data_IF_186926652233
#
_entry.id   IF_186926652233
#
_cell.length_a   1.000
_cell.length_b   1.000
_cell.length_c   1.000
_cell.angle_alpha   90.00
_cell.angle_beta   90.00
_cell.angle_gamma   90.00
#
_symmetry.space_group_name_H-M   'P 1'
#
loop_
_entity.id
_entity.type
_entity.pdbx_description
1 polymer ?
#
# COMPACT_ATOMS: atom_id res chain seq x y z
N UNK A 1 -0.96 -67.20 13.22
CA UNK A 1 -0.15 -66.43 12.79
C UNK A 1 0.07 -65.49 13.57
N UNK A 2 0.51 -65.18 14.98
CA UNK A 2 1.35 -65.00 15.46
C UNK A 2 1.44 -62.84 15.16
N UNK A 3 1.69 -62.74 16.50
CA UNK A 3 1.44 -61.43 17.05
C UNK A 3 3.24 -60.86 17.11
N UNK A 4 3.52 -59.33 16.85
CA UNK A 4 4.43 -58.71 17.47
C UNK A 4 5.76 -58.43 17.06
N UNK A 5 6.26 -57.42 16.21
CA UNK A 5 7.98 -57.03 16.26
C UNK A 5 7.83 -55.55 16.37
N UNK A 6 8.10 -55.08 17.71
CA UNK A 6 9.30 -55.09 18.33
C UNK A 6 9.80 -53.30 17.59
N UNK A 7 9.33 -52.18 18.14
CA UNK A 7 10.26 -51.14 19.23
C UNK A 7 12.07 -50.65 18.33
N UNK A 8 12.06 -49.71 17.93
CA UNK A 8 13.28 -48.94 19.21
C UNK A 8 13.24 -46.92 18.59
N UNK A 9 12.76 -46.46 19.58
CA UNK A 9 13.09 -45.37 20.08
C UNK A 9 14.55 -44.52 19.12
N UNK A 10 14.15 -43.49 18.44
CA UNK A 10 14.72 -42.07 18.19
C UNK A 10 14.32 -41.30 18.63
N UNK A 11 15.04 -40.59 19.76
CA UNK A 11 14.70 -39.40 20.48
C UNK A 11 15.79 -38.31 19.29
N UNK A 12 15.57 -37.60 18.65
CA UNK A 12 16.40 -36.80 18.07
C UNK A 12 15.90 -35.45 18.98
N UNK A 13 16.31 -34.70 20.19
CA UNK A 13 16.02 -33.69 20.32
C UNK A 13 17.13 -32.53 19.07
N UNK A 14 16.73 -31.81 18.29
CA UNK A 14 17.61 -30.42 17.91
C UNK A 14 16.12 -29.93 18.36
N UNK A 15 16.72 -28.37 19.10
CA UNK A 15 16.06 -27.51 19.53
C UNK A 15 16.48 -26.29 18.31
N UNK A 16 15.38 -25.18 19.15
CA UNK A 16 15.60 -23.70 18.61
C UNK A 16 15.63 -23.19 17.10
N UNK A 17 14.61 -22.64 17.18
CA UNK A 17 14.63 -21.45 15.68
C UNK A 17 12.85 -21.57 15.72
N UNK A 18 12.29 -20.81 16.49
CA UNK A 18 11.00 -20.11 16.41
C UNK A 18 11.34 -19.13 15.06
N UNK A 19 11.09 -19.19 14.05
CA UNK A 19 11.26 -17.74 13.46
C UNK A 19 9.92 -17.87 12.98
N UNK A 20 8.58 -17.03 13.66
CA UNK A 20 7.64 -15.96 13.63
C UNK A 20 8.21 -15.26 13.03
N UNK A 21 8.15 -15.30 11.84
CA UNK A 21 7.76 -13.39 11.42
C UNK A 21 6.11 -13.13 11.75
N UNK A 22 5.93 -12.58 13.01
CA UNK A 22 5.08 -11.58 12.95
C UNK A 22 5.18 -10.85 12.17
N UNK A 23 4.28 -10.93 11.53
CA UNK A 23 2.97 -10.23 10.84
C UNK A 23 1.80 -9.90 12.28
N UNK A 24 2.81 -8.74 12.89
CA UNK A 24 1.82 -8.21 14.09
C UNK A 24 2.00 -7.02 12.63
N UNK A 25 0.96 -5.87 12.80
CA UNK A 25 -0.63 -6.50 13.13
C UNK A 25 -1.29 -5.02 12.47
N UNK A 26 -1.51 -5.38 11.56
CA UNK A 26 -2.62 -4.44 11.03
C UNK A 26 -4.05 -4.54 11.78
N UNK A 27 -4.64 -4.28 12.76
CA UNK A 27 -5.32 -4.51 14.09
C UNK A 27 -5.12 -5.01 15.28
N UNK A 28 -5.60 -3.79 15.75
CA UNK A 28 -5.71 -3.54 17.00
C UNK A 28 -6.91 -2.65 17.21
N UNK A 29 -8.26 -2.74 17.57
CA UNK A 29 -8.95 -2.12 17.83
C UNK A 29 -8.54 -1.19 19.12
N UNK A 30 -8.59 -0.10 19.57
CA UNK A 30 -9.52 0.72 20.41
C UNK A 30 -9.06 1.84 20.98
N UNK A 31 -10.28 2.96 21.04
CA UNK A 31 -10.02 4.70 21.47
C UNK A 31 -9.55 5.90 20.47
N UNK A 32 -10.88 6.07 20.36
CA UNK A 32 -10.55 7.45 19.54
C UNK A 32 -9.80 8.61 20.01
N UNK A 33 -8.87 8.89 19.17
CA UNK A 33 -8.43 10.36 19.63
C UNK A 33 -6.49 10.87 18.79
N UNK A 34 -6.67 11.99 17.74
CA UNK A 34 -5.67 12.26 17.80
C UNK A 34 -4.15 11.23 16.60
N UNK A 35 -4.38 11.18 15.61
CA UNK A 35 -3.08 10.88 14.74
C UNK A 35 -2.03 11.35 15.08
N UNK A 36 -1.16 11.34 15.50
CA UNK A 36 -0.10 11.20 16.04
C UNK A 36 1.22 10.35 15.29
N UNK A 37 1.67 10.96 14.47
CA UNK A 37 2.91 10.13 13.28
C UNK A 37 3.60 9.63 13.61
N UNK A 38 3.36 8.68 14.23
CA UNK A 38 5.39 7.79 15.01
C UNK A 38 5.33 6.77 14.19
N UNK A 39 5.30 6.70 12.90
CA UNK A 39 5.81 5.45 11.97
C UNK A 39 7.29 5.96 11.99
N UNK A 40 8.27 4.76 11.45
CA UNK A 40 9.47 5.09 10.58
C UNK A 40 9.71 5.06 9.50
N UNK A 41 10.29 5.63 8.82
CA UNK A 41 10.46 6.10 7.00
C UNK A 41 9.89 5.00 6.82
N UNK A 42 10.76 3.57 7.06
CA UNK A 42 10.59 2.27 6.02
C UNK A 42 9.26 1.52 6.12
N UNK A 43 8.84 1.53 7.50
CA UNK A 43 7.41 0.99 7.84
C UNK A 43 6.10 2.16 7.04
N UNK A 44 6.63 3.31 6.60
CA UNK A 44 5.69 4.15 5.87
C UNK A 44 5.73 4.22 4.44
N UNK A 45 7.23 4.19 3.64
CA UNK A 45 7.38 3.36 2.90
C UNK A 45 7.12 2.39 1.99
N UNK A 46 7.02 1.22 2.89
CA UNK A 46 6.90 0.01 2.48
C UNK A 46 5.03 0.19 2.29
N UNK A 47 4.18 0.23 3.48
CA UNK A 47 2.78 0.69 3.08
C UNK A 47 2.60 1.41 1.80
N UNK A 48 2.85 2.56 1.76
CA UNK A 48 2.78 3.20 0.26
C UNK A 48 3.45 2.91 -0.64
N UNK A 49 4.45 2.02 -0.80
CA UNK A 49 4.59 1.39 -2.35
C UNK A 49 3.81 -0.14 -2.21
N UNK A 50 3.75 -0.97 -1.49
CA UNK A 50 2.64 -1.94 -1.61
C UNK A 50 1.18 -1.66 -1.94
N UNK A 51 0.67 -0.61 -1.21
CA UNK A 51 -0.45 0.03 -1.63
C UNK A 51 -0.53 0.47 -3.29
N UNK A 52 0.63 1.12 -3.71
CA UNK A 52 0.56 1.10 -5.09
C UNK A 52 0.72 -0.01 -6.04
N UNK A 53 1.71 -0.85 -5.87
CA UNK A 53 1.78 -2.09 -6.37
C UNK A 53 0.67 -2.76 -6.72
N UNK A 54 -0.61 -2.73 -5.15
CA UNK A 54 -1.76 -3.43 -5.12
C UNK A 54 -2.85 -2.69 -6.11
N UNK A 55 -2.84 -1.33 -6.37
CA UNK A 55 -3.09 -0.33 -7.07
C UNK A 55 -2.82 -0.78 -8.97
N UNK A 56 -2.00 -0.34 -9.04
CA UNK A 56 -1.16 -1.43 -10.57
C UNK A 56 -1.96 -2.74 -10.82
N UNK A 57 -1.40 -3.67 -10.27
CA UNK A 57 -2.14 -5.44 -10.48
C UNK A 57 -3.74 -5.11 -9.97
N UNK A 58 -4.48 -4.08 -9.53
CA UNK A 58 -6.12 -3.88 -9.81
C UNK A 58 -6.57 -3.36 -11.03
N UNK A 59 -5.42 -2.14 -11.43
CA UNK A 59 -5.40 -1.66 -12.83
C UNK A 59 -5.08 -2.41 -13.81
N UNK A 60 -4.13 -3.03 -13.83
CA UNK A 60 -4.02 -4.44 -14.67
C UNK A 60 -4.99 -5.13 -15.23
N UNK A 61 -5.64 -5.76 -13.98
CA UNK A 61 -6.77 -7.08 -14.01
C UNK A 61 -8.39 -6.00 -14.50
N UNK A 62 -8.39 -5.27 -14.12
CA UNK A 62 -9.63 -3.63 -14.79
C UNK A 62 -9.42 -4.24 -16.42
N UNK A 63 -7.66 -4.07 -16.84
CA UNK A 63 -7.75 -3.82 -17.87
C UNK A 63 -8.12 -5.26 -19.28
N UNK A 64 -7.65 -5.70 -17.99
CA UNK A 64 -7.44 -7.46 -18.81
C UNK A 64 -9.09 -8.16 -18.80
N UNK A 65 -9.95 -7.74 -17.98
CA UNK A 65 -11.30 -7.99 -18.18
C UNK A 65 -12.39 -7.17 -18.87
N UNK A 66 -11.65 -5.65 -19.21
CA UNK A 66 -12.34 -5.19 -20.25
C UNK A 66 -12.83 -5.50 -21.52
N UNK A 67 -13.14 -4.94 -22.11
CA UNK A 67 -13.85 -5.78 -23.64
C UNK A 67 -12.90 -4.92 -24.56
N UNK A 68 -12.31 -4.09 -24.17
CA UNK A 68 -11.49 -3.14 -25.64
C UNK A 68 -12.81 -1.99 -25.90
N UNK A 69 -14.14 -1.92 -25.55
CA UNK A 69 -14.79 -1.25 -26.30
C UNK A 69 -15.30 -0.16 -25.66
N UNK A 70 -14.97 -0.17 -24.59
CA UNK A 70 -15.45 0.96 -23.62
C UNK A 70 -15.13 2.50 -23.89
N UNK A 71 -15.97 3.05 -24.21
CA UNK A 71 -15.74 4.57 -23.78
C UNK A 71 -15.06 4.90 -22.96
N UNK A 72 -14.62 6.12 -22.77
CA UNK A 72 -13.44 6.69 -21.92
C UNK A 72 -14.15 6.83 -20.25
N UNK A 73 -16.09 7.56 -20.52
CA UNK A 73 -16.45 7.32 -19.68
C UNK A 73 -16.47 5.85 -18.77
N UNK A 74 -17.00 5.04 -19.13
CA UNK A 74 -17.06 3.42 -18.94
C UNK A 74 -15.63 3.06 -18.44
N UNK A 75 -14.49 3.15 -18.85
CA UNK A 75 -13.28 3.14 -18.69
C UNK A 75 -12.80 4.18 -17.23
N UNK A 76 -13.11 5.16 -17.07
CA UNK A 76 -13.08 5.80 -16.06
C UNK A 76 -13.97 5.26 -14.92
N UNK A 77 -15.08 5.06 -14.77
CA UNK A 77 -15.87 3.93 -13.88
C UNK A 77 -15.25 2.93 -13.24
N UNK A 78 -14.84 1.74 -14.26
CA UNK A 78 -14.32 1.24 -13.80
C UNK A 78 -13.15 1.38 -13.05
N UNK A 79 -12.42 2.23 -13.24
CA UNK A 79 -11.33 2.58 -12.68
C UNK A 79 -11.66 2.77 -10.66
N UNK A 80 -12.73 3.58 -10.82
CA UNK A 80 -13.31 4.15 -9.47
C UNK A 80 -12.88 3.44 -8.46
N UNK A 81 -13.03 1.80 -8.39
CA UNK A 81 -12.46 0.74 -7.45
C UNK A 81 -11.66 0.87 -7.01
N UNK A 82 -10.41 0.33 -7.77
CA UNK A 82 -9.30 0.09 -7.73
C UNK A 82 -8.79 1.34 -6.64
N UNK A 83 -9.17 2.95 -7.38
CA UNK A 83 -9.00 3.96 -7.23
C UNK A 83 -9.55 4.10 -5.42
N UNK A 84 -10.48 3.77 -4.98
CA UNK A 84 -11.03 3.64 -3.45
C UNK A 84 -10.18 2.60 -2.80
N UNK A 85 -10.33 2.09 -3.58
CA UNK A 85 -9.05 1.23 -2.38
C UNK A 85 -7.66 1.22 -2.28
N UNK A 86 -6.98 2.04 -3.27
CA UNK A 86 -5.98 2.49 -3.00
C UNK A 86 -5.78 3.43 -2.50
N UNK A 87 -6.81 4.66 -1.92
CA UNK A 87 -7.14 5.85 -0.73
C UNK A 87 -7.00 5.25 0.38
N UNK A 88 -8.09 4.29 0.35
CA UNK A 88 -7.91 3.32 2.18
C UNK A 88 -6.67 2.60 1.78
N UNK A 89 -6.13 2.35 1.62
CA UNK A 89 -4.72 1.74 1.90
C UNK A 89 -3.26 3.19 1.89
N UNK A 90 -3.54 3.91 1.25
CA UNK A 90 -3.04 4.95 1.40
C UNK A 90 -3.28 6.10 3.00
N UNK A 91 -5.01 5.99 3.65
CA UNK A 91 -5.07 6.32 4.76
C UNK A 91 -4.43 5.16 5.72
N UNK A 92 -4.19 4.28 5.84
CA UNK A 92 -4.32 3.09 6.80
C UNK A 92 -2.38 3.10 6.96
N UNK A 93 -1.61 4.39 5.99
CA UNK A 93 0.15 4.57 5.98
C UNK A 93 0.31 5.09 7.14
N UNK A 94 0.85 5.05 8.15
CA UNK A 94 1.39 5.64 9.57
C UNK A 94 2.69 6.90 8.63
N UNK A 95 2.62 7.67 8.79
CA UNK A 95 3.54 8.89 8.45
C UNK A 95 4.65 8.87 9.43
N UNK A 96 5.89 9.45 9.60
CA UNK A 96 6.40 10.10 10.69
C UNK A 96 5.83 11.10 10.56
N UNK A 97 6.04 11.83 12.08
CA UNK A 97 5.36 12.91 12.58
C UNK A 97 5.46 13.95 11.50
N UNK A 98 7.12 14.45 10.67
CA UNK A 98 7.28 15.39 10.06
C UNK A 98 6.88 14.73 8.14
N UNK A 99 6.45 13.80 8.27
CA UNK A 99 5.93 13.43 7.21
C UNK A 99 4.37 13.83 6.73
N UNK A 100 3.69 14.01 8.08
CA UNK A 100 2.77 13.97 8.06
C UNK A 100 1.52 14.66 7.01
N UNK A 101 1.85 16.10 7.60
CA UNK A 101 1.22 16.98 6.53
C UNK A 101 1.00 16.37 4.70
N UNK A 102 2.32 16.00 4.55
CA UNK A 102 2.84 15.91 2.95
C UNK A 102 1.95 14.55 2.59
N UNK A 103 2.12 13.59 3.89
CA UNK A 103 1.01 12.64 3.35
C UNK A 103 -0.98 12.62 3.40
N UNK A 104 -1.05 13.16 4.50
CA UNK A 104 -2.28 13.80 4.46
C UNK A 104 -2.80 14.58 3.07
N UNK A 105 -2.25 15.63 2.59
CA UNK A 105 -2.31 16.46 1.48
C UNK A 105 -2.75 15.41 0.29
N UNK A 106 -1.51 14.57 0.44
CA UNK A 106 -1.77 13.16 -0.86
C UNK A 106 -3.21 12.57 -1.07
N UNK A 107 -3.15 12.37 0.30
CA UNK A 107 -4.48 11.48 0.80
C UNK A 107 -5.89 12.02 0.58
N UNK A 108 -6.06 13.65 0.81
CA UNK A 108 -6.66 14.45 0.20
C UNK A 108 -6.95 14.41 -0.96
N UNK A 109 -5.81 14.76 -2.01
CA UNK A 109 -5.99 15.46 -3.33
C UNK A 109 -6.35 14.10 -3.98
N UNK A 110 -6.14 13.00 -3.46
CA UNK A 110 -6.67 11.42 -4.12
C UNK A 110 -7.92 10.97 -4.28
N UNK A 111 -8.39 11.54 -3.15
CA UNK A 111 -9.75 11.41 -2.57
C UNK A 111 -10.58 12.38 -3.21
N UNK A 112 -10.40 13.73 -3.40
CA UNK A 112 -10.92 14.37 -4.30
C UNK A 112 -10.68 13.84 -6.00
N UNK A 113 -10.05 13.78 -6.33
CA UNK A 113 -10.08 13.19 -7.87
C UNK A 113 -10.75 12.20 -7.67
N UNK A 114 -10.86 11.04 -6.89
CA UNK A 114 -11.99 10.18 -7.06
C UNK A 114 -13.46 10.22 -6.99
N UNK A 115 -13.64 11.19 -6.45
CA UNK A 115 -15.02 11.72 -5.70
C UNK A 115 -15.68 12.22 -7.22
N UNK A 116 -14.40 13.21 -7.84
CA UNK A 116 -14.63 13.74 -9.45
C UNK A 116 -14.92 13.12 -10.44
N UNK A 117 -14.44 12.00 -10.24
CA UNK A 117 -14.51 10.90 -11.09
C UNK A 117 -15.64 10.43 -11.41
N UNK A 118 -16.02 10.26 -10.09
CA UNK A 118 -17.35 9.62 -9.77
C UNK A 118 -18.24 10.29 -10.69
N UNK A 119 -18.61 11.73 -10.10
CA UNK A 119 -19.35 12.70 -10.34
C UNK A 119 -19.17 13.03 -11.86
N UNK A 120 -18.52 13.01 -12.43
CA UNK A 120 -18.33 13.32 -13.53
C UNK A 120 -17.77 12.61 -14.94
N UNK A 121 -17.08 10.98 -14.19
CA UNK A 121 -16.96 10.14 -15.14
C UNK A 121 -15.61 10.48 -16.40
N UNK A 122 -14.87 11.38 -15.92
CA UNK A 122 -13.69 11.74 -16.58
C UNK A 122 -12.37 11.05 -15.36
N UNK A 123 -11.35 10.54 -16.13
CA UNK A 123 -10.27 10.94 -15.32
C UNK A 123 -9.28 11.97 -15.22
N UNK A 124 -9.79 13.17 -16.65
CA UNK A 124 -8.76 14.32 -16.20
C UNK A 124 -9.00 14.98 -15.08
N UNK A 125 -9.76 14.78 -13.94
CA UNK A 125 -10.07 15.10 -12.43
C UNK A 125 -8.56 14.89 -12.15
N UNK A 126 -7.82 13.96 -12.43
CA UNK A 126 -6.37 13.94 -11.45
C UNK A 126 -5.29 15.04 -12.17
N UNK A 127 -5.88 15.72 -12.96
CA UNK A 127 -5.13 16.79 -13.68
C UNK A 127 -5.82 18.30 -13.15
N UNK A 128 -6.89 18.29 -12.01
CA UNK A 128 -7.61 19.25 -11.79
C UNK A 128 -7.54 19.83 -10.18
N UNK A 129 -6.87 18.01 -9.83
CA UNK A 129 -6.57 18.59 -8.24
C UNK A 129 -5.13 19.19 -7.68
N UNK A 130 -4.55 19.52 -8.89
CA UNK A 130 -2.94 20.00 -9.10
C UNK A 130 -2.06 19.17 -7.87
N UNK A 131 -0.54 19.47 -8.26
CA UNK A 131 0.40 18.82 -7.78
C UNK A 131 0.44 18.69 -5.99
N UNK A 132 0.62 17.84 -5.35
CA UNK A 132 0.67 17.66 -3.79
C UNK A 132 2.06 18.40 -3.58
N UNK A 133 1.38 19.37 -1.87
CA UNK A 133 2.63 20.10 -1.35
C UNK A 133 4.06 19.50 -1.69
N UNK A 134 5.02 19.99 -2.24
CA UNK A 134 6.34 19.54 -1.75
C UNK A 134 6.63 19.37 -0.23
N UNK A 135 7.47 18.19 0.33
CA UNK A 135 7.93 18.27 1.22
C UNK A 135 9.26 18.61 0.95
N UNK A 136 10.16 19.23 2.35
CA UNK A 136 11.69 19.49 2.75
C UNK A 136 12.57 18.57 1.60
N UNK A 137 13.52 18.67 1.20
CA UNK A 137 14.22 18.14 0.70
C UNK A 137 14.95 16.71 1.68
N UNK A 138 15.38 17.10 2.73
CA UNK A 138 15.73 16.34 3.51
C UNK A 138 14.62 15.03 3.82
N UNK A 139 13.58 15.13 3.99
CA UNK A 139 12.41 14.11 3.86
C UNK A 139 12.46 13.46 2.32
N UNK A 140 12.30 14.21 1.68
CA UNK A 140 12.40 13.68 0.36
C UNK A 140 13.54 12.23 -0.01
N UNK A 141 14.82 12.87 0.68
CA UNK A 141 15.69 12.13 0.62
C UNK A 141 16.02 10.61 1.20
N UNK A 142 15.70 11.05 2.72
CA UNK A 142 15.19 9.74 3.65
C UNK A 142 13.70 9.17 3.25
N UNK A 143 12.79 9.50 2.71
CA UNK A 143 12.09 8.54 2.07
C UNK A 143 12.44 7.91 0.71
N UNK A 144 13.47 8.54 -0.08
CA UNK A 144 13.94 7.49 -1.00
C UNK A 144 15.16 6.83 -0.33
N UNK A 145 16.16 7.04 0.25
CA UNK A 145 16.45 5.91 0.79
C UNK A 145 15.88 4.55 1.28
N UNK A 146 14.68 4.82 2.00
CA UNK A 146 13.99 3.59 2.11
C UNK A 146 13.82 3.48 0.70
N UNK A 147 13.06 3.89 0.08
CA UNK A 147 12.24 3.07 -0.77
C UNK A 147 13.17 2.31 -2.26
N UNK A 148 14.43 3.09 -2.12
CA UNK A 148 15.35 2.24 -3.06
C UNK A 148 15.61 1.02 -2.94
N UNK A 149 15.69 0.57 -1.20
CA UNK A 149 15.90 -0.92 -0.76
C UNK A 149 14.54 -1.33 -0.35
N UNK A 150 13.34 -1.12 -0.73
CA UNK A 150 12.02 -1.84 -1.04
C UNK A 150 11.57 -2.85 -2.06
N UNK A 151 11.39 -3.73 -2.37
CA UNK A 151 11.41 -4.19 -2.78
C UNK A 151 9.88 -3.97 -3.96
N UNK A 152 9.03 -3.49 -2.96
CA UNK A 152 7.27 -3.18 -3.51
C UNK A 152 7.66 -2.09 -4.53
N UNK A 153 8.48 -1.12 -3.96
CA UNK A 153 8.66 0.33 -4.25
C UNK A 153 9.54 -0.30 -5.87
N UNK A 154 10.39 -0.69 -5.65
CA UNK A 154 11.45 -1.35 -6.84
C UNK A 154 10.57 -2.19 -8.08
N UNK A 155 9.60 -2.36 -8.12
CA UNK A 155 8.77 -3.15 -8.44
C UNK A 155 7.77 -2.37 -9.30
N UNK A 156 7.07 -1.25 -7.85
CA UNK A 156 6.46 -0.41 -8.87
C UNK A 156 7.09 0.67 -9.79
N UNK A 157 8.00 0.26 -9.72
CA UNK A 157 8.99 1.76 -10.17
C UNK A 157 8.96 2.97 -9.54
N UNK A 158 8.69 3.16 -8.20
CA UNK A 158 8.22 4.66 -7.99
C UNK A 158 9.52 5.45 -6.93
N UNK A 159 9.50 6.40 -6.74
CA UNK A 159 10.30 7.21 -6.01
C UNK A 159 9.31 8.39 -5.16
N UNK A 160 10.20 9.01 -4.37
CA UNK A 160 9.43 10.27 -3.67
C UNK A 160 10.04 11.51 -4.51
N UNK A 161 8.75 12.33 -5.48
CA UNK A 161 8.84 13.78 -5.70
C UNK A 161 9.47 13.46 -7.38
N UNK A 162 9.70 12.43 -8.02
CA UNK A 162 9.49 12.33 -9.70
C UNK A 162 8.28 11.49 -10.11
#
# INVERSE_FOLDING_TARGET
MQFRTILRSGALLLGAGVATFGLAACGGDDDGGGGGGSGTDEAYVGAICSALLTFQDDVTKVIADASGDETDEEAAVLLVKPLEAYVKNLKKANPPSDVKEYHEDIVNKTEDAVKKIKDDKNLDAFNDIGDPKEPPQAIKDRLNDAASKNQDCIKADFTFGN
#
